data_IF_696951438653
#
_entry.id   IF_696951438653
#
_cell.length_a   1.000
_cell.length_b   1.000
_cell.length_c   1.000
_cell.angle_alpha   90.00
_cell.angle_beta   90.00
_cell.angle_gamma   90.00
#
_symmetry.space_group_name_H-M   'P 1'
#
loop_
_entity.id
_entity.type
_entity.pdbx_description
1 polymer ?
#
# COMPACT_ATOMS: atom_id res chain seq x y z
N UNK A 1 9.40 18.15 3.30
CA UNK A 1 9.59 16.99 3.53
C UNK A 1 9.54 15.98 2.20
N UNK A 2 10.32 14.99 2.44
CA UNK A 2 10.76 14.48 1.65
C UNK A 2 10.37 13.20 1.70
N UNK A 3 9.64 12.25 0.89
CA UNK A 3 9.33 10.87 0.84
C UNK A 3 9.68 10.26 -0.50
N UNK A 4 10.41 8.69 0.13
CA UNK A 4 10.88 7.74 -0.30
C UNK A 4 9.95 7.17 -1.27
N UNK A 5 10.23 6.76 -2.06
CA UNK A 5 9.18 6.10 -3.52
C UNK A 5 9.70 4.79 -4.20
N UNK A 6 9.32 4.02 -5.15
CA UNK A 6 9.97 3.14 -6.14
C UNK A 6 9.69 4.32 -7.20
N UNK A 7 10.44 4.19 -8.35
CA UNK A 7 10.32 4.74 -9.22
C UNK A 7 9.39 3.85 -10.40
N UNK A 8 9.00 2.80 -9.79
CA UNK A 8 8.36 1.36 -10.95
C UNK A 8 6.87 1.57 -9.74
N UNK A 9 6.11 1.52 -9.72
CA UNK A 9 4.72 1.77 -9.13
C UNK A 9 3.51 2.74 -9.71
N UNK A 10 2.57 2.60 -9.45
CA UNK A 10 0.74 3.53 -9.52
C UNK A 10 1.43 4.96 -9.22
N UNK A 11 1.21 6.24 -10.22
CA UNK A 11 1.56 7.44 -9.67
C UNK A 11 1.03 8.06 -8.42
N UNK A 12 -0.22 7.53 -7.85
CA UNK A 12 -0.96 7.97 -6.88
C UNK A 12 0.22 8.56 -5.83
N UNK A 13 1.43 7.58 -5.11
CA UNK A 13 2.06 7.67 -4.05
C UNK A 13 2.75 9.60 -4.60
N UNK A 14 3.04 9.62 -5.92
CA UNK A 14 3.89 10.76 -6.14
C UNK A 14 2.58 11.92 -5.81
N UNK A 15 1.50 11.96 -6.52
CA UNK A 15 0.61 12.69 -6.91
C UNK A 15 0.02 13.13 -5.47
N UNK A 16 -0.06 12.26 -4.49
CA UNK A 16 -0.11 12.00 -2.94
C UNK A 16 0.40 13.35 -1.99
N UNK A 17 2.04 12.91 -2.32
CA UNK A 17 2.90 13.92 -1.74
C UNK A 17 3.39 14.82 -2.57
N UNK A 18 2.88 15.29 -3.66
CA UNK A 18 3.09 16.36 -3.99
C UNK A 18 2.18 17.54 -3.96
N UNK A 19 0.97 17.38 -3.84
CA UNK A 19 -0.27 17.71 -3.13
C UNK A 19 -0.31 18.17 -1.67
N UNK A 20 0.16 17.37 -1.04
CA UNK A 20 0.80 17.75 0.51
C UNK A 20 1.58 18.32 0.52
N UNK A 21 2.12 18.95 -1.10
CA UNK A 21 3.44 20.28 -0.76
C UNK A 21 4.78 19.36 -0.56
N UNK A 22 4.67 17.93 -0.37
CA UNK A 22 6.02 16.80 0.00
C UNK A 22 6.88 16.80 -1.52
N UNK A 23 8.14 16.67 -1.52
CA UNK A 23 8.94 16.02 -2.56
C UNK A 23 9.09 14.69 -2.74
N UNK A 24 8.66 13.64 -4.03
CA UNK A 24 9.48 12.27 -3.91
C UNK A 24 10.11 12.06 -4.35
N UNK A 25 10.85 11.22 -3.65
CA UNK A 25 11.91 10.74 -4.07
C UNK A 25 12.12 9.68 -4.31
N UNK A 26 12.04 9.48 -6.00
CA UNK A 26 12.26 8.31 -6.91
C UNK A 26 13.06 7.40 -6.29
N UNK A 27 13.37 5.96 -5.99
CA UNK A 27 14.54 5.15 -5.59
C UNK A 27 14.27 4.00 -7.24
N UNK A 28 15.27 3.54 -7.80
CA UNK A 28 15.25 2.62 -8.56
C UNK A 28 15.03 1.17 -8.46
N UNK A 29 14.27 0.89 -9.60
CA UNK A 29 13.83 -0.55 -8.99
C UNK A 29 14.95 -1.89 -9.42
N UNK A 30 14.87 -3.28 -8.96
CA UNK A 30 15.70 -4.06 -8.92
C UNK A 30 15.04 -5.05 -10.15
N UNK A 31 16.34 -5.33 -11.10
CA UNK A 31 15.51 -5.86 -12.73
C UNK A 31 14.57 -6.87 -13.31
N UNK A 32 15.24 -7.39 -12.12
CA UNK A 32 14.21 -8.85 -11.64
C UNK A 32 13.15 -9.09 -10.95
N UNK A 33 12.89 -8.40 -10.49
CA UNK A 33 11.59 -8.26 -9.64
C UNK A 33 11.09 -6.92 -9.16
N UNK A 34 11.33 -5.97 -9.91
CA UNK A 34 11.10 -4.71 -10.16
C UNK A 34 10.71 -3.98 -8.91
N UNK A 35 11.42 -4.36 -7.90
CA UNK A 35 10.84 -4.28 -6.55
C UNK A 35 12.07 -3.22 -6.24
N UNK A 36 11.80 -2.03 -5.32
CA UNK A 36 12.83 -0.83 -4.53
C UNK A 36 14.07 -1.78 -4.45
N UNK A 37 14.97 -0.82 -4.91
CA UNK A 37 16.67 -1.23 -4.56
C UNK A 37 16.54 -1.00 -3.54
N UNK A 38 16.76 -1.97 -2.70
CA UNK A 38 17.39 -1.70 -0.77
C UNK A 38 18.48 -0.82 -0.68
N UNK A 39 19.55 -0.97 -1.43
CA UNK A 39 20.86 -0.72 -1.22
C UNK A 39 20.77 0.66 -1.81
N UNK A 40 19.74 1.72 -2.23
CA UNK A 40 19.41 2.99 -2.96
C UNK A 40 18.69 3.74 -2.11
N UNK A 41 18.16 2.74 -1.14
CA UNK A 41 16.96 3.20 -0.23
C UNK A 41 18.31 4.48 0.83
N UNK A 42 19.07 3.56 1.56
CA UNK A 42 19.84 4.23 2.45
C UNK A 42 20.36 6.04 1.87
N UNK A 43 20.92 5.81 0.45
CA UNK A 43 21.67 6.55 0.04
C UNK A 43 20.91 7.93 -0.16
N UNK A 44 19.83 7.59 -0.23
CA UNK A 44 18.37 8.77 -0.82
C UNK A 44 18.03 9.49 0.04
N UNK A 45 18.34 8.73 1.81
CA UNK A 45 17.83 9.73 2.99
C UNK A 45 18.69 11.03 3.32
N UNK A 46 18.05 12.16 3.90
CA UNK A 46 18.55 13.10 4.06
C UNK A 46 18.15 13.86 5.18
N UNK A 47 17.87 14.38 5.49
CA UNK A 47 17.52 15.48 6.89
C UNK A 47 16.14 15.96 6.76
N UNK A 48 15.84 15.70 5.65
CA UNK A 48 13.94 15.81 5.05
C UNK A 48 13.25 15.04 5.07
N UNK A 49 14.19 13.47 5.04
CA UNK A 49 13.42 12.30 4.64
C UNK A 49 12.22 12.05 6.13
N UNK A 50 10.95 12.08 5.61
CA UNK A 50 10.01 11.81 6.95
C UNK A 50 9.58 10.55 6.55
N UNK A 51 9.16 9.96 5.43
CA UNK A 51 9.04 8.43 5.27
C UNK A 51 9.40 7.90 3.94
N UNK A 52 8.98 6.38 4.15
CA UNK A 52 9.45 5.49 2.98
C UNK A 52 8.11 4.88 2.57
N UNK A 53 7.35 5.24 1.14
CA UNK A 53 6.55 4.43 0.94
C UNK A 53 7.06 3.17 0.00
N UNK A 54 6.61 1.90 0.72
CA UNK A 54 7.45 0.41 -0.09
C UNK A 54 6.47 -0.13 -0.36
N UNK A 55 6.39 -0.44 -1.69
CA UNK A 55 5.16 -1.03 -2.85
C UNK A 55 5.35 -2.43 -3.04
N UNK A 56 4.65 -3.51 -3.05
CA UNK A 56 5.16 -4.89 -3.33
C UNK A 56 4.21 -5.00 -4.56
N UNK A 57 5.31 -4.88 -5.23
CA UNK A 57 5.11 -4.59 -7.08
C UNK A 57 4.27 -6.00 -7.47
N UNK A 58 3.24 -5.99 -7.74
CA UNK A 58 2.45 -6.87 -8.45
C UNK A 58 2.78 -8.25 -7.88
N UNK A 59 2.06 -8.14 -6.94
CA UNK A 59 1.83 -9.11 -5.39
C UNK A 59 3.71 -9.89 -5.41
N UNK A 60 4.43 -9.18 -5.80
CA UNK A 60 5.87 -10.04 -5.00
C UNK A 60 6.29 -9.54 -3.89
N UNK A 61 6.67 -10.09 -2.93
CA UNK A 61 7.15 -9.35 -1.43
C UNK A 61 8.55 -8.41 -1.78
N UNK A 62 8.48 -7.21 -1.54
CA UNK A 62 9.20 -6.65 -1.23
C UNK A 62 10.21 -6.78 0.17
N UNK A 63 11.75 -6.98 0.04
CA UNK A 63 11.93 -7.42 1.50
C UNK A 63 12.08 -6.63 2.65
N UNK A 64 10.75 -5.84 2.79
CA UNK A 64 9.94 -5.14 3.89
C UNK A 64 10.32 -5.66 5.17
N UNK A 65 11.03 -6.30 5.58
CA UNK A 65 12.11 -6.34 7.39
C UNK A 65 13.53 -5.18 7.02
N UNK A 66 14.26 -5.57 5.92
CA UNK A 66 15.50 -4.31 5.48
C UNK A 66 15.08 -3.36 5.31
N UNK A 67 13.94 -3.02 4.58
CA UNK A 67 13.41 -1.55 5.30
C UNK A 67 13.14 -1.08 6.42
N UNK A 68 12.44 -1.97 7.32
CA UNK A 68 11.53 -1.91 8.34
C UNK A 68 13.41 -1.37 9.19
N UNK A 69 14.41 -2.37 9.07
CA UNK A 69 15.36 -1.69 10.09
C UNK A 69 15.96 0.11 9.23
N UNK A 70 15.95 -0.19 8.08
CA UNK A 70 16.55 1.36 7.87
C UNK A 70 16.19 2.09 8.63
N UNK A 71 14.55 2.31 8.12
CA UNK A 71 13.09 2.91 8.71
C UNK A 71 13.27 3.68 10.43
N UNK A 72 13.74 2.53 10.85
CA UNK A 72 14.22 2.33 12.83
C UNK A 72 15.56 2.75 13.16
N UNK A 73 16.31 2.45 12.14
CA UNK A 73 18.06 3.25 12.71
C UNK A 73 17.88 4.96 11.93
N UNK A 74 16.89 5.62 11.07
CA UNK A 74 17.12 6.83 10.76
C UNK A 74 15.47 7.21 11.69
N UNK A 75 15.08 6.76 12.20
CA UNK A 75 13.72 7.24 12.44
C UNK A 75 12.62 7.74 11.59
N UNK A 76 12.46 7.01 10.48
CA UNK A 76 11.68 7.49 9.59
C UNK A 76 10.19 6.79 9.42
N UNK A 77 9.30 6.83 9.19
CA UNK A 77 7.94 6.16 9.02
C UNK A 77 7.89 5.39 7.61
N UNK A 78 7.54 4.08 7.97
CA UNK A 78 7.45 3.02 6.75
C UNK A 78 5.74 3.06 6.41
N UNK A 79 5.48 3.59 5.31
CA UNK A 79 4.77 3.34 4.69
C UNK A 79 4.13 2.11 3.89
N UNK A 80 3.50 1.03 4.26
CA UNK A 80 3.60 -0.29 3.40
C UNK A 80 2.78 -0.17 2.38
N UNK A 81 3.06 -0.46 1.52
CA UNK A 81 1.91 -0.28 0.09
C UNK A 81 1.57 -1.83 -0.17
N UNK A 82 0.24 -2.52 0.16
CA UNK A 82 0.19 -3.69 0.03
C UNK A 82 -1.27 -4.11 -0.43
N UNK A 83 -1.33 -2.34 -1.58
CA UNK A 83 -2.62 -2.92 -2.32
C UNK A 83 -2.73 -4.31 -3.53
N UNK A 84 -1.85 -4.84 -3.41
CA UNK A 84 -1.58 -6.31 -4.14
C UNK A 84 -1.59 -7.42 -3.34
N UNK A 85 -1.31 -7.50 -2.01
CA UNK A 85 -1.07 -8.43 -1.48
C UNK A 85 -2.21 -9.25 -0.33
N UNK A 86 -3.13 -8.49 -0.38
CA UNK A 86 -4.12 -9.42 0.52
C UNK A 86 -4.05 -10.92 0.39
N UNK A 87 -3.89 -11.69 1.25
CA UNK A 87 -3.63 -12.52 1.82
C UNK A 87 -1.93 -13.01 1.66
N UNK A 88 -1.40 -12.28 1.06
CA UNK A 88 0.00 -12.61 0.75
C UNK A 88 0.67 -12.64 2.18
N UNK A 89 1.68 -13.12 2.37
CA UNK A 89 3.18 -13.52 3.70
C UNK A 89 3.84 -13.04 3.14
N UNK A 90 4.77 -12.47 4.00
CA UNK A 90 6.27 -12.40 4.04
C UNK A 90 7.13 -13.37 5.32
N UNK A 91 7.83 -14.20 5.18
CA UNK A 91 8.73 -14.73 6.29
C UNK A 91 7.60 -15.00 7.40
N UNK A 92 6.55 -15.79 6.61
CA UNK A 92 5.22 -16.33 7.67
C UNK A 92 4.42 -15.12 8.08
N UNK A 93 4.69 -13.82 8.04
CA UNK A 93 3.78 -12.96 8.49
C UNK A 93 2.95 -12.18 7.15
N UNK A 94 1.92 -11.78 7.53
CA UNK A 94 1.06 -10.91 7.07
C UNK A 94 1.87 -9.42 6.27
N UNK A 95 1.53 -10.18 5.35
CA UNK A 95 1.76 -8.67 3.92
C UNK A 95 1.09 -7.43 4.58
N UNK A 96 1.19 -5.90 4.49
CA UNK A 96 0.44 -4.99 5.66
C UNK A 96 0.09 -5.30 7.26
N UNK A 97 1.33 -5.98 7.45
CA UNK A 97 1.58 -6.00 8.69
C UNK A 97 3.03 -5.32 9.42
N UNK A 98 4.20 -4.85 8.29
CA UNK A 98 5.11 -4.09 8.52
C UNK A 98 5.39 -2.77 9.00
N UNK A 99 4.16 -2.01 8.07
CA UNK A 99 4.28 -0.48 8.39
C UNK A 99 3.99 0.09 9.60
N UNK A 100 4.55 1.14 9.57
CA UNK A 100 3.75 1.76 10.71
C UNK A 100 2.05 2.32 10.07
N UNK A 101 2.02 2.27 8.70
CA UNK A 101 0.58 2.23 7.99
C UNK A 101 1.09 1.78 7.21
N UNK A 102 -0.46 1.07 6.59
CA UNK A 102 -0.23 -0.09 5.92
C UNK A 102 -1.78 0.15 4.89
N UNK A 103 -1.52 -0.03 3.44
CA UNK A 103 -2.45 0.36 2.61
C UNK A 103 -3.01 -0.73 2.10
N UNK A 104 -4.36 -0.73 1.78
CA UNK A 104 -5.29 -2.05 1.07
C UNK A 104 -6.23 -1.82 -0.23
N UNK A 105 -5.65 -2.05 -0.97
CA UNK A 105 -6.69 -1.17 -2.50
C UNK A 105 -7.91 -2.09 -2.52
N UNK A 106 -9.36 -1.94 -3.22
CA UNK A 106 -10.44 -2.55 -2.89
C UNK A 106 -10.87 -2.07 -4.43
N UNK A 107 -9.86 -1.79 -5.41
CA UNK A 107 -10.47 -1.31 -6.63
C UNK A 107 -10.17 -2.62 -7.07
N UNK A 108 -11.21 -2.13 -8.87
CA UNK A 108 -12.03 -3.04 -9.15
C UNK A 108 -11.14 -4.72 -9.76
N UNK A 109 -9.96 -4.27 -9.72
CA UNK A 109 -8.83 -5.54 -10.82
C UNK A 109 -8.50 -6.40 -9.39
N UNK A 110 -8.83 -5.62 -7.99
CA UNK A 110 -7.66 -6.49 -6.88
C UNK A 110 -8.64 -7.70 -6.61
N UNK A 111 -8.10 -8.70 -5.29
CA UNK A 111 -8.59 -10.23 -5.20
C UNK A 111 -10.04 -9.67 -4.69
N UNK A 112 -10.58 -8.53 -3.93
CA UNK A 112 -11.97 -8.14 -3.45
C UNK A 112 -11.86 -7.23 -3.75
N UNK A 113 -12.79 -6.84 -4.24
CA UNK A 113 -13.05 -5.36 -4.84
C UNK A 113 -14.55 -4.71 -4.20
N UNK A 114 -14.43 -3.40 -4.09
CA UNK A 114 -16.11 -2.59 -3.60
C UNK A 114 -16.40 -1.58 -5.02
N UNK A 115 -15.69 -2.23 -6.01
CA UNK A 115 -15.53 -1.02 -6.98
C UNK A 115 -14.72 -0.33 -7.36
N UNK A 116 -14.85 0.93 -6.43
CA UNK A 116 -13.66 1.31 -5.71
C UNK A 116 -13.20 1.69 -4.04
N UNK A 117 -12.26 1.83 -3.73
CA UNK A 117 -12.06 1.53 -2.05
C UNK A 117 -11.09 1.34 -1.69
N UNK A 118 -10.86 1.43 -0.61
CA UNK A 118 -9.00 1.16 0.37
C UNK A 118 -9.17 0.95 1.62
N UNK A 119 -8.30 0.42 2.04
CA UNK A 119 -8.30 0.40 3.89
C UNK A 119 -6.97 1.00 4.09
N UNK A 120 -6.77 1.89 5.15
CA UNK A 120 -5.14 1.96 6.04
C UNK A 120 -5.60 1.31 7.26
N UNK A 121 -4.28 0.95 7.39
CA UNK A 121 -4.26 -0.02 8.56
C UNK A 121 -2.89 0.48 9.72
N UNK A 122 -3.36 0.76 10.82
CA UNK A 122 -2.27 1.33 11.72
C UNK A 122 -2.86 0.84 13.31
N UNK A 123 -1.31 0.43 13.91
CA UNK A 123 -1.57 0.26 15.48
C UNK A 123 -1.13 1.48 16.12
N UNK A 124 -1.15 2.55 15.85
CA UNK A 124 -0.73 3.79 15.85
C UNK A 124 -2.29 4.60 16.38
N UNK A 125 -2.51 4.90 17.57
CA UNK A 125 -3.54 5.32 17.92
C UNK A 125 -3.63 6.91 17.33
N UNK A 126 -2.46 7.49 16.83
CA UNK A 126 -2.77 9.11 16.83
C UNK A 126 -2.84 8.75 14.96
N UNK A 127 -1.99 8.07 14.18
CA UNK A 127 -2.32 8.04 12.97
C UNK A 127 -3.68 7.52 12.80
N UNK A 128 -4.45 6.73 13.40
CA UNK A 128 -5.97 6.49 13.52
C UNK A 128 -7.08 7.51 13.39
N UNK A 129 -6.45 7.98 14.36
CA UNK A 129 -7.65 9.24 14.64
C UNK A 129 -7.25 10.43 13.92
N UNK A 130 -6.11 10.58 13.19
CA UNK A 130 -6.37 11.90 12.16
C UNK A 130 -6.68 11.09 11.00
N UNK A 131 -6.52 9.96 10.42
CA UNK A 131 -6.65 9.37 9.46
C UNK A 131 -8.43 9.45 9.55
N UNK A 132 -9.10 9.11 10.72
CA UNK A 132 -10.11 9.26 10.66
C UNK A 132 -10.97 10.18 10.56
N UNK A 133 -10.77 11.59 10.90
CA UNK A 133 -10.77 12.06 10.71
C UNK A 133 -10.72 13.20 9.46
N UNK A 134 -9.65 13.17 8.83
CA UNK A 134 -9.63 13.29 7.37
C UNK A 134 -10.29 12.66 6.53
N UNK A 135 -10.77 11.49 6.15
CA UNK A 135 -11.55 10.67 5.65
C UNK A 135 -13.49 11.35 6.50
N UNK A 136 -13.31 11.74 6.86
CA UNK A 136 -14.58 11.87 7.63
C UNK A 136 -14.62 13.47 7.86
N UNK A 137 -14.09 14.45 6.36
CA UNK A 137 -14.15 15.70 6.62
C UNK A 137 -13.77 17.16 7.96
N UNK A 138 -13.06 16.09 8.71
CA UNK A 138 -12.70 16.54 10.07
C UNK A 138 -13.89 17.44 10.43
N UNK A 139 -14.34 16.99 10.85
CA UNK A 139 -15.95 17.49 11.83
C UNK A 139 -15.56 18.08 13.20
N UNK A 140 -15.77 18.69 13.72
CA UNK A 140 -15.62 19.27 15.04
C UNK A 140 -16.06 18.01 16.24
N UNK A 141 -15.50 17.36 17.03
CA UNK A 141 -16.05 16.43 17.77
C UNK A 141 -17.54 17.55 18.45
N UNK A 142 -17.68 18.43 18.96
CA UNK A 142 -18.96 18.97 19.61
C UNK A 142 -19.85 19.36 18.70
N UNK A 143 -19.40 19.58 17.78
CA UNK A 143 -20.26 20.69 16.71
C UNK A 143 -20.11 19.78 15.17
N UNK A 144 -21.06 18.93 14.52
CA UNK A 144 -20.81 18.39 13.05
C UNK A 144 -20.44 19.08 11.90
N UNK A 145 -20.89 20.09 12.08
CA UNK A 145 -20.68 21.68 10.83
C UNK A 145 -19.36 22.86 10.73
N UNK A 146 -18.55 22.32 12.09
CA UNK A 146 -17.74 23.20 12.52
C UNK A 146 -16.38 22.25 12.01
N UNK A 147 -15.77 22.66 10.88
CA UNK A 147 -14.43 21.99 10.42
C UNK A 147 -13.46 22.82 11.20
N UNK A 148 -12.37 21.93 11.43
CA UNK A 148 -10.81 22.33 12.10
C UNK A 148 -9.93 22.20 10.92
N UNK A 149 -10.31 21.53 10.02
CA UNK A 149 -9.08 21.54 8.83
C UNK A 149 -9.75 21.08 7.94
N UNK A 150 -9.04 21.03 6.79
CA UNK A 150 -9.73 20.18 5.06
C UNK A 150 -9.51 18.76 5.18
N UNK A 151 -10.75 18.22 5.17
CA UNK A 151 -11.03 16.74 4.84
C UNK A 151 -11.66 16.19 3.57
N UNK A 152 -11.88 15.30 3.73
CA UNK A 152 -12.16 14.36 2.13
C UNK A 152 -13.56 13.74 2.84
N UNK A 153 -14.47 13.35 2.13
CA UNK A 153 -15.59 12.42 2.43
C UNK A 153 -15.23 11.09 1.45
N UNK A 154 -13.97 10.20 2.32
CA UNK A 154 -13.69 8.73 2.11
C UNK A 154 -14.26 8.17 2.80
N UNK A 155 -15.64 8.46 3.46
CA UNK A 155 -16.27 6.94 4.10
C UNK A 155 -16.39 6.00 3.26
N UNK A 156 -16.32 4.50 3.98
CA UNK A 156 -17.18 3.56 3.41
C UNK A 156 -18.30 3.42 3.11
N UNK A 157 -18.94 3.44 1.75
CA UNK A 157 -20.77 3.40 1.77
C UNK A 157 -21.70 2.05 2.27
N UNK A 158 -22.39 1.76 2.47
CA UNK A 158 -23.05 0.81 2.90
C UNK A 158 -23.00 -0.68 1.77
N UNK A 159 -23.39 0.10 0.38
CA UNK A 159 -23.32 -0.65 -0.89
C UNK A 159 -21.87 -1.23 -1.23
N UNK A 160 -20.78 -0.40 -0.85
CA UNK A 160 -19.52 -0.53 -0.92
C UNK A 160 -19.15 -1.92 -0.29
N UNK A 161 -19.73 -1.86 1.13
CA UNK A 161 -19.12 -3.04 2.15
C UNK A 161 -19.94 -3.88 2.02
N UNK A 162 -21.03 -3.99 1.48
CA UNK A 162 -22.04 -5.13 1.11
C UNK A 162 -21.29 -6.01 0.19
N UNK A 163 -20.71 -5.34 -1.29
CA UNK A 163 -19.59 -6.00 -1.88
C UNK A 163 -18.70 -6.62 -1.32
N UNK A 164 -17.85 -5.73 -0.73
CA UNK A 164 -16.83 -6.54 -0.10
C UNK A 164 -16.81 -7.45 1.20
N UNK A 165 -17.62 -7.59 2.17
CA UNK A 165 -17.80 -8.34 2.94
C UNK A 165 -18.61 -10.23 2.38
N UNK A 166 -19.09 -10.20 1.42
CA UNK A 166 -19.87 -10.96 0.41
C UNK A 166 -18.46 -12.22 -0.02
N UNK A 167 -17.75 -10.77 -0.45
CA UNK A 167 -16.49 -11.77 -1.15
C UNK A 167 -15.55 -11.95 -0.23
N UNK A 168 -15.36 -11.24 0.93
CA UNK A 168 -14.24 -11.65 1.97
C UNK A 168 -14.51 -13.03 2.59
N UNK A 169 -15.39 -13.39 3.11
CA UNK A 169 -16.07 -14.57 2.86
C UNK A 169 -15.75 -15.72 2.55
N UNK A 170 -14.91 -15.44 0.92
CA UNK A 170 -14.96 -16.51 0.04
C UNK A 170 -13.28 -16.12 -0.53
N UNK A 171 -12.42 -15.39 0.41
CA UNK A 171 -11.00 -15.26 -0.01
C UNK A 171 -10.30 -15.89 -0.64
N UNK A 172 -10.20 -17.36 0.44
CA UNK A 172 -9.07 -18.31 0.28
C UNK A 172 -9.47 -18.59 -0.87
N UNK A 173 -11.01 -19.07 -1.41
CA UNK A 173 -11.41 -19.98 -2.50
C UNK A 173 -10.58 -19.11 -3.75
N UNK A 174 -11.10 -17.85 -3.98
CA UNK A 174 -10.71 -16.41 -4.93
C UNK A 174 -8.82 -16.98 -4.94
N UNK A 175 -8.39 -16.55 -3.77
CA UNK A 175 -6.50 -17.43 -3.72
C UNK A 175 -6.21 -18.11 -4.46
N UNK A 176 -6.98 -19.36 -4.20
CA UNK A 176 -6.50 -20.43 -4.78
C UNK A 176 -6.70 -20.67 -6.27
N UNK A 177 -8.19 -19.89 -6.40
CA UNK A 177 -8.56 -19.73 -7.58
C UNK A 177 -7.16 -19.31 -8.59
N UNK A 178 -6.90 -18.08 -8.25
CA UNK A 178 -6.01 -17.11 -8.77
C UNK A 178 -4.62 -17.80 -9.31
N UNK A 179 -4.07 -18.98 -8.26
CA UNK A 179 -3.16 -19.52 -7.87
C UNK A 179 -3.39 -20.71 -9.50
N UNK A 180 -4.45 -21.29 -9.83
CA UNK A 180 -4.46 -22.08 -10.81
C UNK A 180 -4.75 -21.53 -12.23
N UNK A 181 -4.87 -20.13 -12.10
CA UNK A 181 -4.81 -19.29 -13.43
C UNK A 181 -3.55 -19.16 -13.61
N UNK A 182 -2.33 -18.98 -12.88
CA UNK A 182 -1.12 -18.31 -12.84
C UNK A 182 -0.12 -19.79 -13.53
N UNK A 183 -0.48 -21.07 -12.76
CA UNK A 183 -0.16 -22.20 -12.94
C UNK A 183 -0.51 -22.46 -14.48
N UNK A 184 -1.43 -22.52 -14.81
CA UNK A 184 -1.99 -22.50 -16.16
C UNK A 184 -1.14 -21.63 -17.38
N UNK A 185 -1.04 -20.31 -16.64
CA UNK A 185 -0.48 -19.58 -18.02
C UNK A 185 1.07 -20.05 -17.57
N UNK A 186 2.23 -20.65 -16.94
CA UNK A 186 3.78 -20.88 -16.69
C UNK A 186 3.48 -21.79 -17.11
N UNK A 187 2.52 -22.80 -17.49
CA UNK A 187 2.78 -24.71 -18.04
C UNK A 187 2.46 -24.16 -19.70
N UNK A 188 1.29 -23.01 -19.90
CA UNK A 188 1.41 -22.86 -21.40
C UNK A 188 2.91 -22.66 -21.85
N UNK A 189 3.05 -20.88 -21.17
CA UNK A 189 4.19 -20.60 -21.43
C UNK A 189 5.84 -20.55 -21.76
N UNK A 190 5.79 -21.94 -20.93
CA UNK A 190 7.18 -22.01 -20.05
C UNK A 190 8.60 -22.51 -21.26
N UNK A 191 7.84 -22.68 -22.87
CA UNK A 191 8.28 -23.37 -24.02
C UNK A 191 8.30 -21.91 -25.06
N UNK A 192 7.61 -20.67 -24.28
CA UNK A 192 7.98 -19.65 -25.56
C UNK A 192 9.22 -19.00 -24.94
N UNK A 193 10.05 -18.50 -26.36
CA UNK A 193 11.43 -18.57 -26.18
C UNK A 193 11.31 -16.90 -26.06
N UNK A 194 10.70 -16.00 -26.45
CA UNK A 194 10.56 -14.31 -25.85
C UNK A 194 10.00 -13.68 -24.83
N UNK A 195 9.58 -15.16 -23.50
CA UNK A 195 8.96 -14.90 -22.23
C UNK A 195 9.89 -14.99 -21.62
N UNK A 196 10.51 -13.89 -20.36
CA UNK A 196 11.93 -13.65 -19.65
C UNK A 196 10.91 -14.02 -18.21
#
# INVERSE_FOLDING_TARGET
>A
DEIIIPNFTIISPAISIIKLGGIPVPVDCDFYNWNMKINEIEKNISKKTRAIIATHIYGYPIQIDKIRQICNRHKIILIEDAAEMLGHKYKGKQCGSFGDLSIFSLYSNKHITTGEGGMVLTNNRNFKDKIFDYKNLCFGKKNRFNHYDIGWNYRYTNLQASLGISQISRINKIILKKKEIIKKYFNNLKNCKNIY
#
